data_IF_385664803313
#
_entry.id   IF_385664803313
#
_cell.length_a   1.000
_cell.length_b   1.000
_cell.length_c   1.000
_cell.angle_alpha   90.00
_cell.angle_beta   90.00
_cell.angle_gamma   90.00
#
_symmetry.space_group_name_H-M   'P 1'
#
loop_
_entity.id
_entity.type
_entity.pdbx_description
1 polymer ?
#
# COMPACT_ATOMS: atom_id res chain seq x y z
N UNK A 1 9.54 13.51 5.83
CA UNK A 1 9.07 12.88 6.55
C UNK A 1 7.91 11.48 6.45
N UNK A 2 8.35 10.55 6.66
CA UNK A 2 7.66 9.41 5.72
C UNK A 2 6.56 8.96 6.70
N UNK A 3 5.59 8.97 6.06
CA UNK A 3 3.56 8.34 6.21
C UNK A 3 3.69 7.20 5.54
N UNK A 4 2.64 6.37 6.25
CA UNK A 4 2.25 5.33 6.01
C UNK A 4 1.06 5.14 5.01
N UNK A 5 1.29 4.40 3.57
CA UNK A 5 -0.30 4.53 2.82
C UNK A 5 -0.37 3.40 2.90
N UNK A 6 -1.63 2.76 2.59
CA UNK A 6 -2.53 1.85 2.24
C UNK A 6 -2.88 1.60 0.68
N UNK A 7 -2.05 0.51 -0.29
CA UNK A 7 -2.58 0.52 -1.40
C UNK A 7 -3.24 -0.78 -1.69
N UNK A 8 -4.73 -0.49 -1.84
CA UNK A 8 -5.37 -1.42 -2.59
C UNK A 8 -4.88 -1.77 -4.31
N UNK A 9 -4.61 -2.94 -4.90
CA UNK A 9 -4.40 -2.62 -6.37
C UNK A 9 -5.10 -4.52 -6.67
N UNK A 10 -4.93 -4.40 -7.76
CA UNK A 10 -5.16 -5.79 -8.82
C UNK A 10 -3.79 -6.33 -9.44
N UNK A 11 -3.90 -7.73 -9.21
CA UNK A 11 -2.04 -8.10 -10.41
C UNK A 11 -2.90 -8.55 -11.91
N UNK A 12 -1.94 -8.82 -12.54
CA UNK A 12 -2.32 -9.35 -13.64
C UNK A 12 -3.15 -10.65 -13.89
N UNK A 13 -2.95 -11.21 -12.96
CA UNK A 13 -3.82 -12.33 -12.75
C UNK A 13 -5.01 -12.01 -12.68
N UNK A 14 -5.59 -10.70 -12.19
CA UNK A 14 -7.37 -10.58 -11.82
C UNK A 14 -7.12 -10.57 -9.98
N UNK A 15 -6.20 -10.79 -9.32
CA UNK A 15 -6.52 -10.89 -7.84
C UNK A 15 -6.35 -10.13 -7.29
N UNK A 16 -6.88 -9.81 -6.34
CA UNK A 16 -6.96 -8.48 -4.94
C UNK A 16 -5.53 -8.41 -4.29
N UNK A 17 -4.66 -7.32 -4.09
CA UNK A 17 -4.03 -7.25 -2.72
C UNK A 17 -3.98 -6.22 -2.28
N UNK A 18 -3.56 -5.97 -0.83
CA UNK A 18 -3.53 -4.55 0.00
C UNK A 18 -1.82 -4.39 0.35
N UNK A 19 -1.56 -3.51 0.44
CA UNK A 19 0.12 -3.69 0.45
C UNK A 19 0.35 -2.06 1.38
N UNK A 20 1.21 -1.74 2.47
CA UNK A 20 1.26 -0.91 2.89
C UNK A 20 3.02 -0.41 2.37
N UNK A 21 2.92 1.05 2.89
CA UNK A 21 3.94 1.82 1.99
C UNK A 21 4.19 2.85 2.81
N UNK A 22 5.83 2.84 3.25
CA UNK A 22 6.02 3.67 4.16
C UNK A 22 7.52 5.00 3.34
N UNK A 23 6.79 6.08 2.99
CA UNK A 23 7.47 6.69 2.14
C UNK A 23 6.47 8.57 2.31
N UNK A 24 7.33 9.14 1.31
CA UNK A 24 7.06 10.62 1.79
C UNK A 24 6.26 11.28 1.29
N UNK A 25 5.25 10.52 -0.12
CA UNK A 25 3.78 11.08 -0.50
C UNK A 25 3.32 9.95 -1.09
N UNK A 26 1.65 10.13 -1.23
CA UNK A 26 1.02 9.54 -1.82
C UNK A 26 1.22 9.24 -3.26
N UNK A 27 2.23 9.98 -3.96
CA UNK A 27 2.48 10.04 -5.75
C UNK A 27 3.39 9.11 -5.52
N UNK A 28 4.32 9.19 -4.43
CA UNK A 28 5.43 7.93 -4.54
C UNK A 28 5.06 6.82 -4.36
N UNK A 29 3.80 6.79 -3.16
CA UNK A 29 3.21 4.86 -3.44
C UNK A 29 2.47 4.61 -5.11
N UNK A 30 1.59 5.38 -5.66
CA UNK A 30 1.21 5.28 -6.41
C UNK A 30 2.18 5.10 -7.38
N UNK A 31 3.53 5.56 -7.65
CA UNK A 31 4.59 5.24 -9.09
C UNK A 31 4.82 4.10 -7.95
N UNK A 32 5.32 3.37 -7.10
CA UNK A 32 5.99 2.34 -6.86
C UNK A 32 5.02 0.93 -7.17
N UNK A 33 3.54 1.35 -7.23
CA UNK A 33 2.43 0.33 -7.47
C UNK A 33 1.72 0.55 -9.12
N UNK A 34 2.28 1.34 -10.06
CA UNK A 34 1.83 1.46 -11.07
C UNK A 34 1.73 1.05 -11.91
N UNK A 35 2.54 -0.51 -11.72
CA UNK A 35 2.62 -1.56 -12.38
C UNK A 35 1.21 -2.71 -12.45
N UNK A 36 0.62 -2.57 -11.56
CA UNK A 36 -0.40 -2.56 -11.66
C UNK A 36 -1.76 -1.68 -11.87
N UNK A 37 -3.16 -2.45 -11.39
CA UNK A 37 -4.70 -1.56 -11.45
C UNK A 37 -4.80 -1.35 -10.08
N UNK A 38 -4.35 -0.17 -10.06
CA UNK A 38 -4.28 0.32 -8.38
C UNK A 38 -6.21 0.93 -8.03
N UNK A 39 -6.78 0.40 -7.50
CA UNK A 39 -7.89 0.87 -7.04
C UNK A 39 -7.76 2.00 -5.97
N UNK A 40 -7.43 1.90 -5.06
CA UNK A 40 -6.93 2.66 -4.05
C UNK A 40 -5.61 3.13 -3.33
N UNK A 41 -5.17 4.33 -2.93
CA UNK A 41 -3.94 5.06 -2.43
C UNK A 41 -4.32 5.98 -1.51
N UNK A 42 -4.47 5.69 -0.27
CA UNK A 42 -4.62 6.44 0.74
C UNK A 42 -3.92 6.51 1.88
N UNK A 43 -4.16 7.22 2.47
CA UNK A 43 -2.93 7.37 4.51
C UNK A 43 -3.93 6.13 5.19
N UNK A 44 -2.66 5.30 5.63
CA UNK A 44 -3.47 4.08 6.51
C UNK A 44 -3.40 4.77 8.15
N UNK A 45 -4.93 4.03 8.09
CA UNK A 45 -4.84 4.58 9.94
C UNK A 45 -4.02 3.88 10.67
N UNK A 46 -3.49 4.09 11.69
CA UNK A 46 -2.64 3.33 12.82
C UNK A 46 -3.14 2.22 12.94
N UNK A 47 -4.46 1.85 13.43
CA UNK A 47 -5.05 0.32 13.96
C UNK A 47 -4.98 -0.28 12.36
N UNK A 48 -5.02 0.58 11.25
CA UNK A 48 -4.89 -0.53 9.96
C UNK A 48 -3.46 -0.93 10.05
N UNK A 49 -2.72 -0.44 9.90
CA UNK A 49 -1.03 -0.47 9.98
C UNK A 49 -0.70 -1.81 11.25
N UNK A 50 -1.20 -1.72 12.33
CA UNK A 50 -1.02 -2.33 12.90
C UNK A 50 -1.42 -4.08 12.82
N UNK A 51 -2.78 -4.30 11.92
CA UNK A 51 -3.96 -4.91 11.94
C UNK A 51 -3.23 -6.02 10.49
N UNK A 52 -2.83 -4.84 9.55
CA UNK A 52 -2.35 -5.66 8.55
C UNK A 52 -0.75 -6.23 8.77
N UNK A 53 0.03 -5.60 9.36
CA UNK A 53 1.42 -6.24 9.73
C UNK A 53 1.23 -6.97 10.05
N UNK A 54 0.37 -8.00 11.69
CA UNK A 54 0.30 -8.76 11.92
C UNK A 54 -0.55 -9.88 11.11
N UNK A 55 -1.17 -9.52 9.98
CA UNK A 55 -1.34 -10.55 8.81
C UNK A 55 -0.23 -10.90 7.97
N UNK A 56 0.64 -10.33 7.91
CA UNK A 56 1.76 -10.76 7.12
C UNK A 56 1.81 -10.20 5.97
N UNK A 57 0.52 -8.61 5.77
CA UNK A 57 0.77 -7.96 4.57
C UNK A 57 2.17 -7.30 4.07
N UNK A 58 2.06 -7.39 2.65
CA UNK A 58 3.67 -6.61 1.96
C UNK A 58 3.61 -5.38 2.79
N UNK A 59 4.97 -5.48 3.27
CA UNK A 59 5.15 -3.81 2.97
C UNK A 59 6.68 -3.62 2.74
N UNK A 60 6.40 -2.09 1.96
CA UNK A 60 7.12 -1.25 1.33
C UNK A 60 8.11 -0.40 1.63
N UNK A 61 9.35 0.00 2.30
CA UNK A 61 9.21 0.90 2.52
C UNK A 61 10.56 1.82 1.56
N UNK A 62 10.31 2.92 0.89
CA UNK A 62 10.40 3.92 0.16
C UNK A 62 11.55 5.20 0.17
#
# INVERSE_FOLDING_TARGET
>A
MKTWYLADYKDENGNYHTALALCDSEEQAEEHFNKYDISTVRIAAEDEIYYLRSKGCPVVEL
#
